data_IF_442535657604
#
_entry.id   IF_442535657604
#
_cell.length_a   1.000
_cell.length_b   1.000
_cell.length_c   1.000
_cell.angle_alpha   90.00
_cell.angle_beta   90.00
_cell.angle_gamma   90.00
#
_symmetry.space_group_name_H-M   'P 1'
#
loop_
_entity.id
_entity.type
_entity.pdbx_description
1 polymer ?
#
# COMPACT_ATOMS: atom_id res chain seq x y z
N UNK A 1 1.82 25.18 -22.31
CA UNK A 1 1.70 24.05 -21.53
C UNK A 1 0.96 24.25 -20.33
N UNK A 2 -0.14 23.67 -19.69
CA UNK A 2 -0.53 23.46 -18.48
C UNK A 2 0.32 23.54 -17.24
N UNK A 3 0.93 24.15 -16.46
CA UNK A 3 1.91 23.47 -15.42
C UNK A 3 1.20 22.16 -14.73
N UNK A 4 1.70 21.08 -15.03
CA UNK A 4 1.10 20.02 -13.87
C UNK A 4 0.84 20.21 -12.77
N UNK A 5 -0.16 20.66 -11.57
CA UNK A 5 -0.50 21.00 -10.27
C UNK A 5 -0.58 19.29 -9.43
N UNK A 6 0.84 19.12 -8.98
CA UNK A 6 0.66 18.04 -7.86
C UNK A 6 0.13 17.77 -6.85
N UNK A 7 -0.62 17.02 -6.11
CA UNK A 7 -1.32 17.39 -4.24
C UNK A 7 -0.25 18.00 -3.43
N UNK A 8 -0.18 19.00 -2.57
CA UNK A 8 0.67 19.22 -1.52
C UNK A 8 1.00 18.14 -0.83
N UNK A 9 1.81 18.63 -0.12
CA UNK A 9 3.07 17.50 0.91
C UNK A 9 1.97 18.08 2.00
N UNK A 10 1.23 16.63 2.82
CA UNK A 10 1.33 16.63 3.92
C UNK A 10 2.12 16.24 5.05
N UNK A 11 1.84 16.49 5.75
CA UNK A 11 2.70 15.79 7.07
C UNK A 11 3.09 14.41 6.77
N UNK A 12 4.35 13.73 7.08
CA UNK A 12 4.62 12.77 7.05
C UNK A 12 6.18 12.66 8.40
N UNK A 13 6.67 11.56 8.62
CA UNK A 13 7.91 10.98 9.64
C UNK A 13 8.94 11.16 8.32
N UNK A 14 9.98 10.91 9.15
CA UNK A 14 10.85 10.52 8.52
C UNK A 14 11.07 9.28 8.03
N UNK A 15 11.67 8.94 7.04
CA UNK A 15 12.10 7.38 6.31
C UNK A 15 13.00 6.75 7.53
N UNK A 16 12.20 5.46 7.30
CA UNK A 16 12.87 4.24 8.72
C UNK A 16 12.80 3.20 7.95
N UNK A 17 14.36 2.60 8.02
CA UNK A 17 15.17 1.40 7.44
C UNK A 17 14.29 -0.06 8.45
N UNK A 18 13.18 -0.59 8.05
CA UNK A 18 12.81 -1.47 9.04
C UNK A 18 13.19 -2.78 8.46
N UNK A 19 13.86 -3.55 7.46
CA UNK A 19 14.56 -4.29 7.06
C UNK A 19 15.72 -4.07 5.88
N UNK A 20 17.51 -4.63 6.34
CA UNK A 20 17.99 -4.02 5.28
C UNK A 20 17.68 -3.86 3.83
N UNK A 21 17.21 -2.89 3.61
CA UNK A 21 17.47 -2.48 1.91
C UNK A 21 15.54 -2.20 1.94
N UNK A 22 15.00 -2.30 2.67
CA UNK A 22 13.52 -2.21 3.10
C UNK A 22 12.99 -0.80 4.11
N UNK A 23 12.83 0.01 3.51
CA UNK A 23 12.23 1.36 4.16
C UNK A 23 10.75 1.54 4.10
N UNK A 24 10.61 2.05 5.24
CA UNK A 24 9.02 2.64 5.70
C UNK A 24 8.84 3.81 5.91
N UNK A 25 8.04 4.68 5.05
CA UNK A 25 7.76 6.08 5.59
C UNK A 25 6.25 6.07 5.59
N UNK A 26 5.58 6.55 6.63
CA UNK A 26 4.44 7.08 7.84
C UNK A 26 3.82 9.05 7.50
N UNK A 27 3.23 8.71 6.22
CA UNK A 27 2.57 9.84 5.88
C UNK A 27 1.13 10.26 6.71
N UNK A 28 0.81 11.33 5.87
CA UNK A 28 -1.06 11.80 6.56
C UNK A 28 -1.79 12.08 4.91
N UNK A 29 -2.52 12.04 4.46
CA UNK A 29 -3.49 12.95 3.95
C UNK A 29 -4.64 13.53 4.52
N UNK A 30 -5.28 14.46 4.03
CA UNK A 30 -6.75 14.46 4.07
C UNK A 30 -7.74 14.06 2.92
N UNK A 31 -8.23 12.91 3.40
CA UNK A 31 -9.59 12.14 2.32
C UNK A 31 -10.53 13.56 2.09
N UNK A 32 -11.03 14.20 3.18
CA UNK A 32 -12.60 14.87 2.90
C UNK A 32 -11.95 16.22 4.34
N UNK A 33 -12.80 17.26 3.72
CA UNK A 33 -12.00 18.63 4.48
C UNK A 33 -12.64 18.17 6.06
N UNK A 34 -11.40 18.18 6.99
CA UNK A 34 -11.85 17.51 8.50
C UNK A 34 -11.38 15.78 8.88
N UNK A 35 -11.14 15.13 7.44
CA UNK A 35 -10.96 13.60 8.01
C UNK A 35 -9.84 13.83 7.47
N UNK A 36 -8.53 13.13 7.80
CA UNK A 36 -7.18 13.04 7.98
C UNK A 36 -7.24 11.57 8.60
N UNK A 37 -6.46 10.80 7.69
CA UNK A 37 -5.76 9.86 8.19
C UNK A 37 -4.34 9.44 7.88
N UNK A 38 -3.67 8.52 8.50
CA UNK A 38 -2.13 7.99 7.91
C UNK A 38 -2.54 7.53 6.45
N UNK A 39 -1.27 7.08 5.63
CA UNK A 39 -1.31 6.61 4.44
C UNK A 39 0.78 6.31 4.36
N UNK A 40 0.77 5.60 3.99
CA UNK A 40 2.37 4.46 3.65
C UNK A 40 3.12 4.77 2.39
N UNK A 41 4.09 4.89 2.45
CA UNK A 41 4.98 4.38 0.98
C UNK A 41 6.02 3.17 1.80
N UNK A 42 6.25 2.14 0.83
CA UNK A 42 7.10 1.50 1.34
C UNK A 42 8.31 1.61 0.34
N UNK A 43 9.58 1.43 0.76
CA UNK A 43 10.51 1.75 -0.42
C UNK A 43 11.46 0.54 -0.30
N UNK A 44 12.05 -0.21 -1.32
CA UNK A 44 12.20 -0.70 -1.87
C UNK A 44 13.95 -0.78 -2.80
N UNK A 45 14.95 -0.90 -1.67
CA UNK A 45 16.12 -0.78 -2.52
C UNK A 45 17.03 -1.53 -3.26
N UNK A 46 17.59 -1.72 -4.61
CA UNK A 46 17.99 -3.06 -5.22
C UNK A 46 19.27 -2.35 -6.09
N UNK A 47 20.58 -2.69 -6.01
CA UNK A 47 21.74 -2.27 -6.51
C UNK A 47 21.70 -0.42 -6.71
N UNK A 48 21.00 0.11 -5.53
CA UNK A 48 21.19 1.66 -5.84
C UNK A 48 19.92 1.88 -6.50
N UNK A 49 19.09 1.58 -6.99
CA UNK A 49 17.91 1.78 -7.35
C UNK A 49 16.64 1.31 -6.43
N UNK A 50 15.54 2.49 -6.24
CA UNK A 50 14.62 2.57 -5.27
C UNK A 50 13.19 2.51 -5.98
N UNK A 51 12.46 1.38 -5.85
CA UNK A 51 11.15 1.02 -6.05
C UNK A 51 10.46 1.34 -5.02
N UNK A 52 9.35 2.81 -5.17
CA UNK A 52 8.59 2.94 -4.63
C UNK A 52 6.72 3.04 -4.16
N UNK A 53 6.49 1.97 -3.50
CA UNK A 53 5.19 1.13 -3.42
C UNK A 53 4.43 2.23 -2.31
N UNK A 54 2.92 2.42 -3.08
CA UNK A 54 2.20 3.36 -2.55
C UNK A 54 2.84 4.54 -2.47
N UNK A 55 3.35 5.52 -3.71
CA UNK A 55 4.27 6.52 -3.16
C UNK A 55 3.32 7.89 -1.95
N UNK A 56 3.83 8.30 -1.57
CA UNK A 56 3.79 9.32 -0.43
C UNK A 56 4.63 10.40 -0.68
N UNK A 57 3.82 12.06 -1.07
CA UNK A 57 4.67 12.98 -1.58
C UNK A 57 5.55 13.37 -0.28
N UNK A 58 6.77 13.81 -0.48
CA UNK A 58 7.22 14.09 0.67
C UNK A 58 7.81 15.81 0.89
N UNK A 59 8.06 15.79 1.64
CA UNK A 59 8.73 17.58 2.02
C UNK A 59 10.06 17.97 1.25
N UNK A 60 11.23 18.68 0.88
CA UNK A 60 12.27 19.14 0.72
C UNK A 60 13.26 18.35 1.43
N UNK A 61 13.04 17.98 2.75
CA UNK A 61 14.36 17.14 3.82
C UNK A 61 13.87 15.76 3.77
N UNK A 62 12.63 15.42 3.59
CA UNK A 62 12.33 13.78 3.00
C UNK A 62 12.77 13.52 1.63
N UNK A 63 12.40 14.25 0.92
CA UNK A 63 13.14 14.05 -0.85
C UNK A 63 14.78 13.81 -0.70
N UNK A 64 15.43 14.75 0.19
CA UNK A 64 16.77 14.50 0.12
C UNK A 64 17.13 12.81 0.97
N UNK A 65 16.51 12.70 1.83
CA UNK A 65 16.79 11.25 2.97
C UNK A 65 16.26 10.57 1.79
N UNK A 66 15.26 10.50 1.03
CA UNK A 66 15.24 9.51 -0.26
C UNK A 66 15.83 9.21 -1.34
N UNK A 67 16.70 10.39 -1.72
CA UNK A 67 17.46 10.82 -3.01
C UNK A 67 18.76 10.00 -2.01
N UNK A 68 19.25 10.26 -0.75
CA UNK A 68 20.66 9.77 -0.28
C UNK A 68 20.38 8.09 -0.27
N UNK A 69 19.15 7.51 -0.31
CA UNK A 69 19.09 5.88 -0.43
C UNK A 69 19.06 5.58 -1.56
N UNK A 70 19.41 6.46 -2.93
CA UNK A 70 19.58 5.81 -4.36
C UNK A 70 18.10 6.21 -5.20
N UNK A 71 18.42 6.01 -6.97
CA UNK A 71 17.83 6.29 -7.63
C UNK A 71 16.29 6.13 -7.66
N UNK A 72 15.41 7.37 -7.37
CA UNK A 72 14.51 6.54 -7.58
C UNK A 72 14.07 6.24 -9.38
N UNK A 73 13.69 4.82 -9.51
CA UNK A 73 13.72 4.64 -11.00
C UNK A 73 12.21 3.42 -11.52
N UNK A 74 11.50 3.33 -10.01
CA UNK A 74 10.09 2.51 -10.33
C UNK A 74 8.94 3.20 -8.82
N UNK A 75 8.21 3.55 -9.90
CA UNK A 75 6.79 3.68 -8.56
C UNK A 75 5.38 2.75 -9.08
N UNK A 76 5.51 1.82 -8.19
CA UNK A 76 4.05 1.20 -8.27
C UNK A 76 3.18 1.01 -7.45
N UNK A 77 1.97 0.86 -8.65
CA UNK A 77 0.61 0.88 -7.51
C UNK A 77 0.07 -0.47 -7.83
N UNK A 78 0.06 -0.67 -6.25
CA UNK A 78 -1.09 -2.43 -6.01
C UNK A 78 -2.14 -2.30 -5.74
N UNK A 79 -2.46 -1.13 -5.91
CA UNK A 79 -3.89 -1.04 -5.14
C UNK A 79 -4.86 -0.09 -5.81
N UNK A 80 -5.80 -0.12 -5.93
CA UNK A 80 -7.17 1.08 -6.89
C UNK A 80 -7.04 2.75 -6.32
N UNK A 81 -7.21 2.36 -4.88
CA UNK A 81 -7.80 4.09 -3.82
C UNK A 81 -6.16 4.43 -4.21
N UNK A 82 -5.57 4.11 -4.29
CA UNK A 82 -3.48 5.01 -4.18
C UNK A 82 -2.99 5.40 -4.95
N UNK A 83 -2.25 6.23 -5.17
CA UNK A 83 -1.18 6.53 -6.27
C UNK A 83 -1.69 8.13 -6.40
N UNK A 84 -2.41 8.69 -5.80
CA UNK A 84 -2.33 10.46 -5.78
C UNK A 84 -0.79 11.08 -5.95
N UNK A 85 0.50 10.66 -5.43
CA UNK A 85 1.48 11.22 -5.96
C UNK A 85 2.39 10.22 -6.46
N UNK A 86 2.02 9.49 -7.28
CA UNK A 86 2.53 8.88 -8.28
C UNK A 86 2.97 9.48 -9.55
N UNK A 87 2.07 10.75 -9.70
CA UNK A 87 2.59 11.61 -11.36
C UNK A 87 3.73 12.12 -10.39
N UNK A 88 3.67 12.68 -9.84
CA UNK A 88 5.30 13.37 -8.62
C UNK A 88 6.31 13.05 -9.88
N UNK A 89 6.57 12.12 -9.03
CA UNK A 89 7.99 11.24 -9.03
C UNK A 89 8.24 10.49 -10.19
N UNK A 90 6.77 10.21 -11.54
CA UNK A 90 7.31 9.72 -12.22
C UNK A 90 7.85 11.28 -13.57
N UNK A 91 6.83 12.41 -13.09
CA UNK A 91 7.45 13.59 -14.15
C UNK A 91 8.79 14.42 -13.00
N UNK A 92 9.37 13.99 -12.13
CA UNK A 92 10.79 14.93 -11.54
C UNK A 92 11.71 13.85 -11.57
N UNK A 93 11.51 12.73 -11.35
CA UNK A 93 12.61 11.77 -11.81
C UNK A 93 13.06 11.06 -12.72
N UNK A 94 11.49 10.91 -13.43
CA UNK A 94 11.50 10.15 -14.76
C UNK A 94 11.47 9.03 -14.26
N UNK A 95 11.03 8.58 -13.54
CA UNK A 95 10.61 7.08 -12.67
C UNK A 95 9.71 6.33 -13.83
N UNK A 96 9.90 5.43 -13.82
CA UNK A 96 8.82 4.46 -14.39
C UNK A 96 7.91 3.49 -13.56
N UNK A 97 6.59 4.16 -14.39
CA UNK A 97 5.45 3.31 -14.06
C UNK A 97 4.98 2.04 -14.19
N UNK A 98 4.80 1.70 -12.89
CA UNK A 98 4.35 -0.20 -12.83
C UNK A 98 2.97 -0.32 -11.79
N UNK A 99 2.28 -1.13 -12.47
CA UNK A 99 1.18 -1.47 -11.98
C UNK A 99 0.61 -3.01 -12.90
N UNK A 100 -0.81 -3.63 -12.69
CA UNK A 100 -1.02 -4.76 -13.03
C UNK A 100 -1.21 -4.33 -14.44
N UNK A 101 -1.49 -4.99 -15.47
CA UNK A 101 -2.37 -5.06 -16.93
C UNK A 101 -3.70 -4.98 -16.07
N UNK A 102 -4.83 -4.10 -16.98
CA UNK A 102 -5.93 -3.92 -17.06
C UNK A 102 -6.51 -2.88 -15.84
N UNK A 103 -5.40 -2.27 -15.02
CA UNK A 103 -5.85 -0.97 -14.15
C UNK A 103 -6.17 0.09 -15.14
N UNK A 104 -6.80 0.99 -14.40
CA UNK A 104 -8.22 1.75 -15.42
C UNK A 104 -6.95 3.17 -15.62
N UNK A 105 -6.67 3.44 -16.94
CA UNK A 105 -5.54 4.33 -17.49
C UNK A 105 -6.33 5.88 -17.57
N UNK A 106 -8.09 6.24 -17.53
CA UNK A 106 -8.46 7.05 -16.76
C UNK A 106 -7.80 7.78 -15.49
N UNK A 107 -7.77 6.95 -14.55
CA UNK A 107 -7.55 7.25 -13.17
C UNK A 107 -5.91 6.88 -12.96
N UNK A 108 -5.25 6.46 -13.79
CA UNK A 108 -3.66 6.13 -13.27
C UNK A 108 -2.69 6.60 -14.77
N UNK A 109 -1.50 7.13 -14.54
CA UNK A 109 -0.36 7.44 -15.29
C UNK A 109 -0.32 5.93 -16.47
N UNK A 110 -0.06 6.47 -17.47
CA UNK A 110 0.41 5.34 -18.38
C UNK A 110 1.03 4.75 -18.15
N UNK A 111 0.95 3.25 -18.46
CA UNK A 111 1.80 2.67 -17.79
C UNK A 111 3.39 1.83 -18.88
N UNK A 112 4.30 2.08 -18.09
CA UNK A 112 5.68 1.52 -18.76
C UNK A 112 6.00 0.05 -18.30
N UNK A 113 5.41 -0.10 -17.28
CA UNK A 113 6.32 -1.85 -16.99
C UNK A 113 4.99 -3.01 -16.13
N UNK A 114 5.07 -3.88 -16.96
CA UNK A 114 4.10 -4.93 -16.50
C UNK A 114 4.28 -5.28 -15.01
N UNK A 115 3.59 -5.34 -14.06
CA UNK A 115 4.15 -5.37 -12.65
C UNK A 115 3.84 -7.33 -12.85
N UNK A 116 4.98 -7.98 -12.66
CA UNK A 116 5.12 -9.27 -12.50
C UNK A 116 6.39 -9.80 -11.49
N UNK A 117 6.17 -11.18 -11.52
CA UNK A 117 6.86 -12.03 -10.05
C UNK A 117 8.65 -11.92 -10.82
N UNK A 118 9.32 -11.01 -9.69
CA UNK A 118 10.65 -11.20 -10.01
C UNK A 118 10.98 -9.93 -11.21
N UNK A 119 10.41 -9.23 -11.47
CA UNK A 119 10.71 -8.53 -12.71
C UNK A 119 11.34 -7.32 -12.51
N UNK A 120 11.04 -6.15 -11.38
CA UNK A 120 11.41 -4.69 -11.27
C UNK A 120 11.92 -5.06 -9.47
N UNK A 121 11.03 -5.97 -8.83
CA UNK A 121 11.45 -6.21 -7.23
C UNK A 121 12.06 -7.87 -7.62
N UNK A 122 13.74 -8.03 -7.46
CA UNK A 122 14.20 -9.22 -7.63
C UNK A 122 13.31 -10.71 -6.09
N UNK A 123 13.14 -11.25 -6.49
CA UNK A 123 12.52 -12.19 -5.65
C UNK A 123 10.96 -12.03 -5.50
N UNK A 124 10.06 -10.82 -5.43
CA UNK A 124 9.52 -10.95 -5.01
C UNK A 124 8.13 -11.53 -5.99
N UNK A 125 6.73 -11.73 -4.94
CA UNK A 125 5.56 -12.48 -5.59
C UNK A 125 4.77 -11.38 -5.82
N UNK A 126 4.08 -11.12 -6.81
CA UNK A 126 2.68 -10.35 -7.05
C UNK A 126 1.52 -11.51 -6.87
N UNK A 127 0.71 -11.40 -5.82
CA UNK A 127 -0.26 -11.83 -5.51
C UNK A 127 -1.70 -11.15 -5.70
N UNK A 128 -2.45 -11.55 -7.06
CA UNK A 128 -3.30 -10.90 -7.85
C UNK A 128 -4.59 -11.31 -7.10
N UNK A 129 -5.93 -10.53 -6.59
CA UNK A 129 -6.92 -10.88 -6.62
C UNK A 129 -7.62 -11.11 -7.65
N UNK A 130 -8.07 -12.61 -7.86
CA UNK A 130 -8.52 -13.03 -9.08
C UNK A 130 -9.88 -12.21 -9.93
N UNK A 131 -10.98 -12.07 -8.64
CA UNK A 131 -12.38 -11.99 -8.26
C UNK A 131 -12.46 -10.49 -8.05
N UNK A 132 -11.59 -9.72 -7.84
CA UNK A 132 -12.15 -8.17 -7.50
C UNK A 132 -12.83 -7.56 -8.42
N UNK A 133 -13.81 -6.52 -8.04
CA UNK A 133 -14.29 -5.86 -9.24
C UNK A 133 -13.39 -4.91 -9.77
N UNK A 134 -11.75 -4.32 -9.38
CA UNK A 134 -10.80 -3.62 -9.95
C UNK A 134 -9.78 -4.31 -9.50
N UNK A 135 -8.30 -4.14 -10.54
CA UNK A 135 -7.21 -4.69 -10.22
C UNK A 135 -6.49 -4.62 -9.08
N UNK A 136 -6.39 -5.27 -8.05
CA UNK A 136 -5.36 -5.04 -7.34
C UNK A 136 -4.03 -6.60 -6.78
N UNK A 137 -3.54 -6.43 -5.95
CA UNK A 137 -2.42 -7.54 -5.68
C UNK A 137 -1.87 -7.04 -4.45
N UNK A 138 -1.25 -8.09 -3.80
CA UNK A 138 -0.49 -7.95 -2.50
C UNK A 138 1.17 -8.37 -2.98
N UNK A 139 2.16 -8.10 -2.55
CA UNK A 139 3.46 -7.84 -2.73
C UNK A 139 3.82 -8.72 -1.71
N UNK A 140 4.62 -10.10 -2.07
CA UNK A 140 5.41 -10.60 -0.95
C UNK A 140 6.90 -10.78 -0.87
N UNK A 141 7.81 -10.33 -0.56
CA UNK A 141 9.29 -10.71 -0.40
C UNK A 141 9.53 -11.40 0.20
N UNK A 142 9.79 -12.57 -0.66
CA UNK A 142 9.98 -14.09 0.56
C UNK A 142 11.89 -13.99 1.15
N UNK A 143 12.33 -13.10 0.62
CA UNK A 143 14.37 -13.03 0.58
C UNK A 143 14.15 -11.60 1.85
N UNK A 144 13.17 -11.26 2.53
CA UNK A 144 13.26 -10.44 3.72
C UNK A 144 12.05 -10.76 4.77
N UNK A 145 12.69 -11.97 4.74
CA UNK A 145 11.96 -12.53 6.13
C UNK A 145 10.30 -12.96 5.76
N UNK A 146 9.64 -12.96 4.62
CA UNK A 146 8.85 -12.90 3.91
C UNK A 146 7.79 -11.16 4.43
N UNK A 147 7.88 -10.31 3.91
CA UNK A 147 7.16 -9.31 4.13
C UNK A 147 6.37 -8.96 2.88
N UNK A 148 4.80 -8.76 4.00
CA UNK A 148 3.65 -8.82 3.08
C UNK A 148 3.50 -7.29 2.63
N UNK A 149 3.45 -6.99 1.52
CA UNK A 149 2.99 -5.29 1.39
C UNK A 149 1.59 -5.76 0.96
N UNK A 150 0.91 -4.63 1.27
CA UNK A 150 -0.69 -4.42 0.98
C UNK A 150 -1.47 -3.21 0.85
N UNK A 151 -2.02 -3.00 -0.32
CA UNK A 151 -2.62 -1.43 -0.09
C UNK A 151 -3.56 -1.65 0.69
N UNK A 152 -5.23 -1.16 0.96
CA UNK A 152 -6.09 -1.50 1.68
C UNK A 152 -6.78 -2.66 1.79
N UNK A 153 -6.46 -3.63 1.35
CA UNK A 153 -7.21 -5.08 1.72
C UNK A 153 -7.60 -5.24 2.70
N UNK A 154 -5.52 -5.97 3.38
CA UNK A 154 -5.49 -6.09 4.51
C UNK A 154 -4.95 -4.75 5.55
N UNK A 155 -5.27 -4.37 6.57
CA UNK A 155 -4.74 -3.33 6.98
C UNK A 155 -4.38 -3.51 8.57
N UNK A 156 -3.05 -2.76 8.93
CA UNK A 156 -3.28 -2.93 10.85
C UNK A 156 -3.64 -2.25 11.22
N UNK A 157 -4.67 -1.74 11.84
CA UNK A 157 -5.50 -0.45 12.55
C UNK A 157 -4.72 -0.10 13.99
N UNK A 158 -3.78 0.07 13.89
CA UNK A 158 -2.99 0.36 15.95
C UNK A 158 -2.41 2.03 15.61
N UNK A 159 -1.87 2.35 14.88
CA UNK A 159 -1.39 3.53 15.06
C UNK A 159 -2.15 4.69 14.56
N UNK A 160 -2.99 5.41 15.20
CA UNK A 160 -3.48 6.82 14.83
C UNK A 160 -2.86 8.12 15.06
N UNK A 161 -1.44 7.84 15.06
CA UNK A 161 -0.86 9.40 15.25
C UNK A 161 -1.50 10.73 13.99
N UNK A 162 -1.58 10.29 13.08
CA UNK A 162 -2.01 11.38 11.70
C UNK A 162 -3.60 11.53 11.83
N UNK A 163 -4.22 10.71 12.39
CA UNK A 163 -5.80 10.71 12.34
C UNK A 163 -6.58 12.05 13.22
N UNK A 164 -7.30 12.39 11.84
CA UNK A 164 -8.04 13.79 12.48
C UNK A 164 -8.84 13.23 14.07
N UNK A 165 -9.31 14.12 15.15
CA UNK A 165 -10.41 13.28 16.00
C UNK A 165 -11.91 13.32 15.38
N UNK A 166 -11.96 14.09 14.20
CA UNK A 166 -13.11 13.14 13.75
C UNK A 166 -13.30 11.89 12.95
N UNK A 167 -11.99 11.82 12.71
CA UNK A 167 -11.33 9.99 11.69
C UNK A 167 -11.96 9.29 13.35
N UNK A 168 -11.03 9.62 14.17
CA UNK A 168 -11.05 8.81 15.39
C UNK A 168 -12.80 7.79 15.97
N UNK A 169 -13.75 9.11 15.72
CA UNK A 169 -15.07 8.72 15.93
C UNK A 169 -15.90 7.91 14.62
N UNK A 170 -15.81 8.50 13.26
CA UNK A 170 -15.92 8.32 12.63
C UNK A 170 -15.49 6.55 11.65
N UNK A 171 -14.55 5.92 12.19
CA UNK A 171 -13.62 5.40 11.16
C UNK A 171 -14.58 4.06 12.05
N UNK A 172 -14.24 3.22 13.62
CA UNK A 172 -15.22 2.44 14.09
C UNK A 172 -16.50 1.98 13.55
N UNK A 173 -17.02 3.29 13.36
CA UNK A 173 -18.33 3.22 12.56
C UNK A 173 -19.16 2.80 11.62
N UNK A 174 -17.68 2.88 10.35
CA UNK A 174 -17.37 2.11 9.16
C UNK A 174 -16.57 0.58 9.38
N UNK A 175 -16.90 0.21 10.76
CA UNK A 175 -16.36 -1.04 10.61
C UNK A 175 -14.51 -1.40 11.15
N UNK A 176 -13.99 -0.34 10.90
CA UNK A 176 -12.52 -0.12 11.41
C UNK A 176 -12.06 -0.18 12.89
N UNK A 177 -12.14 -2.04 13.10
CA UNK A 177 -11.33 -2.11 14.61
C UNK A 177 -10.36 -2.33 14.88
N UNK A 178 -9.79 -1.83 16.19
CA UNK A 178 -8.11 -1.93 16.37
C UNK A 178 -7.84 -3.52 16.44
N UNK A 179 -6.16 -3.11 15.91
CA UNK A 179 -5.94 -4.50 15.33
C UNK A 179 -6.04 -4.71 13.58
N UNK A 180 -5.60 -6.08 12.72
CA UNK A 180 -5.73 -6.83 11.71
C UNK A 180 -6.98 -6.33 11.20
N UNK A 181 -6.94 -6.37 10.13
CA UNK A 181 -8.57 -6.05 9.58
C UNK A 181 -8.44 -6.06 7.80
N UNK A 182 -9.32 -6.78 7.02
CA UNK A 182 -9.68 -6.25 6.06
C UNK A 182 -10.25 -5.50 5.93
N UNK A 183 -9.77 -4.32 5.16
CA UNK A 183 -10.60 -2.93 4.82
C UNK A 183 -11.57 -2.93 4.62
N UNK A 184 -13.01 -2.66 5.60
CA UNK A 184 -14.31 -2.55 5.27
C UNK A 184 -14.94 -1.82 4.33
N UNK A 185 -14.38 -0.61 3.93
CA UNK A 185 -15.07 0.12 2.23
C UNK A 185 -14.25 -0.47 1.48
N UNK A 186 -12.79 -0.92 1.72
CA UNK A 186 -12.51 -2.12 0.31
C UNK A 186 -13.05 -3.12 0.00
N UNK A 187 -12.98 -3.80 1.46
CA UNK A 187 -14.14 -5.60 0.86
C UNK A 187 -15.51 -5.47 0.55
N UNK A 188 -16.26 -4.42 0.81
CA UNK A 188 -17.18 -3.68 -0.09
C UNK A 188 -17.33 -3.29 -1.79
N UNK A 189 -16.32 -2.29 -1.66
CA UNK A 189 -16.39 -2.13 -2.85
C UNK A 189 -15.65 -2.71 -3.70
N UNK A 190 -14.54 -3.50 -3.45
CA UNK A 190 -13.89 -4.86 -4.50
C UNK A 190 -14.72 -6.29 -4.67
N UNK A 191 -15.38 -6.79 -3.69
CA UNK A 191 -16.07 -7.70 -4.06
C UNK A 191 -17.45 -7.55 -5.13
N UNK A 192 -17.51 -8.23 -6.12
CA UNK A 192 -18.66 -8.50 -6.81
C UNK A 192 -19.72 -9.12 -6.22
N UNK A 193 -20.79 -8.03 -6.69
CA UNK A 193 -22.22 -8.67 -6.13
C UNK A 193 -22.75 -10.23 -6.21
N UNK A 194 -22.75 -10.71 -5.50
CA UNK A 194 -23.03 -12.05 -5.26
C UNK A 194 -22.19 -12.95 -5.27
N UNK A 195 -20.45 -12.70 -4.56
CA UNK A 195 -19.52 -13.62 -4.86
C UNK A 195 -18.89 -13.32 -3.95
N UNK A 196 -17.67 -13.80 -3.32
CA UNK A 196 -16.47 -13.50 -2.57
C UNK A 196 -15.27 -13.65 -2.61
N UNK A 197 -14.51 -12.91 -1.84
CA UNK A 197 -12.72 -12.75 -2.36
C UNK A 197 -12.42 -13.40 -0.91
N UNK A 198 -12.86 -14.34 -0.29
CA UNK A 198 -12.78 -15.08 0.95
C UNK A 198 -11.26 -16.09 0.24
N UNK A 199 -11.70 -16.73 -1.02
CA UNK A 199 -10.94 -17.65 -1.25
C UNK A 199 -9.24 -17.22 -1.79
N UNK A 200 -9.40 -15.97 -2.56
CA UNK A 200 -8.29 -14.63 -2.62
C UNK A 200 -7.49 -14.70 -1.27
N UNK A 201 -8.07 -14.37 -0.32
CA UNK A 201 -7.80 -14.09 1.43
C UNK A 201 -6.94 -15.53 1.58
N UNK A 202 -7.87 -16.83 1.15
CA UNK A 202 -7.55 -18.15 1.85
C UNK A 202 -5.74 -18.55 1.18
N UNK A 203 -5.63 -17.90 -0.28
CA UNK A 203 -4.51 -18.22 -1.20
C UNK A 203 -3.18 -17.51 -0.70
N UNK A 204 -3.33 -16.26 -0.35
CA UNK A 204 -3.05 -15.38 0.35
C UNK A 204 -2.33 -15.52 1.63
N UNK A 205 -3.05 -16.41 2.34
CA UNK A 205 -2.36 -16.62 3.67
C UNK A 205 -1.70 -18.00 3.95
N UNK A 206 -2.33 -19.09 2.79
CA UNK A 206 -0.73 -20.56 2.51
C UNK A 206 0.62 -19.72 2.25
N UNK A 207 0.97 -18.57 2.09
CA UNK A 207 2.11 -18.11 1.81
C UNK A 207 3.17 -17.53 3.26
N UNK A 208 4.19 -18.11 3.56
CA UNK A 208 4.98 -17.60 4.36
C UNK A 208 5.60 -16.46 4.41
N UNK A 209 5.17 -14.95 5.56
CA UNK A 209 5.38 -14.48 5.57
C UNK A 209 4.91 -13.99 7.29
N UNK A 210 6.30 -13.26 7.87
CA UNK A 210 6.38 -12.96 8.95
C UNK A 210 6.04 -11.33 9.50
N UNK A 211 5.95 -10.47 8.31
CA UNK A 211 5.75 -8.95 8.87
C UNK A 211 4.88 -8.69 7.71
N UNK A 212 3.85 -7.94 7.78
CA UNK A 212 3.10 -7.04 7.03
C UNK A 212 2.66 -5.56 7.82
N UNK A 213 2.71 -4.99 5.53
CA UNK A 213 3.04 -3.42 5.74
C UNK A 213 1.74 -3.12 4.69
N UNK A 214 0.77 -2.48 5.63
CA UNK A 214 -0.31 -1.71 4.77
C UNK A 214 0.02 -0.41 4.27
N UNK A 215 -0.70 0.33 3.52
CA UNK A 215 -0.76 1.25 2.68
C UNK A 215 -1.57 2.42 3.99
N UNK A 216 -2.24 2.10 4.85
CA UNK A 216 -2.88 3.08 6.27
C UNK A 216 -2.08 2.53 7.31
N UNK A 217 -1.65 2.91 8.41
CA UNK A 217 -1.64 2.50 9.87
C UNK A 217 -0.54 2.87 10.05
N UNK A 218 0.09 1.53 10.10
CA UNK A 218 1.78 0.95 10.29
C UNK A 218 1.73 -0.34 9.89
N UNK A 219 2.73 -1.23 10.85
CA UNK A 219 3.24 -2.88 10.16
C UNK A 219 2.86 -3.45 10.98
N UNK A 220 2.79 -4.74 11.42
CA UNK A 220 2.55 -5.59 12.36
C UNK A 220 3.89 -6.68 11.73
N UNK A 221 4.54 -7.33 12.63
CA UNK A 221 5.65 -7.92 13.06
C UNK A 221 5.74 -9.27 13.73
N UNK A 222 4.78 -9.36 14.42
CA UNK A 222 4.14 -10.05 15.79
C UNK A 222 3.04 -11.09 15.13
N UNK A 223 2.73 -12.21 14.89
CA UNK A 223 2.07 -12.87 15.19
C UNK A 223 0.79 -12.52 13.65
N UNK A 224 1.51 -12.04 12.45
CA UNK A 224 1.05 -11.56 11.48
C UNK A 224 -0.39 -12.96 10.73
N UNK A 225 0.66 -13.66 10.72
CA UNK A 225 -0.30 -15.26 9.84
C UNK A 225 -1.69 -15.29 11.09
N UNK A 226 -1.76 -15.44 12.24
CA UNK A 226 -2.58 -15.72 13.05
C UNK A 226 -4.01 -14.22 13.09
N UNK A 227 -2.92 -12.96 13.33
CA UNK A 227 -3.88 -11.90 13.25
C UNK A 227 -4.86 -11.42 11.86
N UNK A 228 -4.08 -12.21 10.52
CA UNK A 228 -4.94 -12.16 9.40
C UNK A 228 -5.92 -13.30 9.30
N UNK A 229 -5.37 -14.79 9.92
CA UNK A 229 -6.40 -15.52 10.09
C UNK A 229 -7.93 -15.14 10.39
N UNK A 230 -7.56 -13.82 11.65
CA UNK A 230 -8.65 -13.94 12.53
C UNK A 230 -9.84 -13.16 11.68
N UNK A 231 -8.31 -11.71 11.24
CA UNK A 231 -9.03 -10.74 9.79
C UNK A 231 -10.33 -11.45 9.18
N UNK A 232 -10.14 -12.24 8.34
CA UNK A 232 -10.58 -13.55 7.53
C UNK A 232 -11.68 -13.89 8.50
N UNK A 233 -11.60 -14.45 9.45
CA UNK A 233 -12.66 -15.35 10.15
C UNK A 233 -14.02 -14.40 10.42
N UNK A 234 -13.42 -13.15 11.19
CA UNK A 234 -14.50 -11.70 11.22
C UNK A 234 -15.20 -11.49 10.08
N UNK A 235 -14.48 -11.45 8.78
CA UNK A 235 -14.66 -10.64 7.61
C UNK A 235 -16.39 -11.53 7.04
N UNK A 236 -15.72 -13.30 7.27
CA UNK A 236 -16.36 -14.11 6.20
C UNK A 236 -17.10 -14.93 7.11
N UNK A 237 -17.99 -14.94 8.46
CA UNK A 237 -18.33 -15.88 8.99
C UNK A 237 -18.66 -16.76 8.62
N UNK A 238 -18.43 -17.91 9.12
CA UNK A 238 -19.02 -19.12 8.74
C UNK A 238 -20.83 -19.52 9.31
N UNK A 239 -21.43 -19.67 8.03
CA UNK A 239 -22.61 -19.44 8.18
C UNK A 239 -23.29 -20.81 9.36
#
# INVERSE_FOLDING_TARGET
>A
MSKTVYPGVYQHRRIEEIKPDVFFLQGSVQIKPGLNISRNMTILRQNGELTLINAVRLDTVGLKELESLGKITYVVKIGHFHGMDDRYYLDTYGAKFCCLDGVDPQTTPKQNVLLKDGDIISGAKVLVFNNANEKECVLLLPEHEGILITCDSIQYFHDTTYMSWFAKIMLPLLGFKKGMLLGPPWLKTMTPKGSSLQSDFERILQEDFKIHISAHWGYCDDDVQGKIRMAIDNAFPKK
#
